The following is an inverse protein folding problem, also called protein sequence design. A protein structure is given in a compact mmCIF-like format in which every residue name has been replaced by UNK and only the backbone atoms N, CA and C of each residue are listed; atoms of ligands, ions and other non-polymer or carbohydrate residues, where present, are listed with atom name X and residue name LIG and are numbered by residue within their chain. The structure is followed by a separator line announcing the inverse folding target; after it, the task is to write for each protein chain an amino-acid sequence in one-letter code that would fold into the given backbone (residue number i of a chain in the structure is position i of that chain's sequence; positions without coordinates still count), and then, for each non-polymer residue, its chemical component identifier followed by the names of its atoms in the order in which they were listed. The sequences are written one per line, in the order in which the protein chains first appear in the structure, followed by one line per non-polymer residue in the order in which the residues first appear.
data_IF_004938672106
#
_entry.id   IF_004938672106
#
_cell.length_a   1.000
_cell.length_b   1.000
_cell.length_c   1.000
_cell.angle_alpha   90.00
_cell.angle_beta   90.00
_cell.angle_gamma   90.00
#
_symmetry.space_group_name_H-M   'P 1'
#
loop_
_entity.id
_entity.type
_entity.pdbx_description
1 polymer ?
#
# COMPACT_ATOMS: atom_id res chain seq x y z
N UNK A 1 6.51 19.57 2.15
CA UNK A 1 6.54 18.60 2.74
C UNK A 1 6.12 17.04 1.77
N UNK A 2 5.04 17.49 1.31
CA UNK A 2 4.26 16.49 0.53
C UNK A 2 5.04 16.59 -0.82
N UNK A 3 5.57 17.05 -1.53
CA UNK A 3 6.60 17.09 -2.62
C UNK A 3 7.21 16.14 -2.62
N UNK A 4 7.96 15.95 -1.22
CA UNK A 4 9.40 14.81 -1.51
C UNK A 4 8.44 13.30 -1.51
N UNK A 5 7.36 13.48 -0.85
CA UNK A 5 6.32 11.56 -0.73
C UNK A 5 5.69 11.86 -2.37
N UNK A 6 5.15 13.06 -2.92
CA UNK A 6 5.02 12.74 -4.62
C UNK A 6 6.10 12.10 -5.61
N UNK A 7 7.25 12.59 -5.21
CA UNK A 7 8.40 12.59 -5.85
C UNK A 7 8.66 10.80 -5.79
N UNK A 8 8.66 10.49 -4.46
CA UNK A 8 8.79 8.52 -4.48
C UNK A 8 7.81 7.92 -4.96
N UNK A 9 6.68 8.46 -4.79
CA UNK A 9 5.38 7.64 -5.51
C UNK A 9 5.63 7.73 -7.06
N UNK A 10 5.78 9.09 -7.28
CA UNK A 10 5.80 8.49 -8.73
C UNK A 10 7.04 8.00 -9.28
N UNK A 11 8.33 7.58 -8.57
CA UNK A 11 9.32 6.93 -9.19
C UNK A 11 8.74 5.58 -8.98
N UNK A 12 8.11 5.12 -7.75
CA UNK A 12 7.65 3.52 -7.95
C UNK A 12 6.80 3.23 -9.10
N UNK A 13 5.56 4.30 -9.32
CA UNK A 13 4.82 3.97 -10.17
C UNK A 13 5.50 3.86 -11.95
N UNK A 14 6.48 4.59 -11.68
CA UNK A 14 7.65 4.09 -13.14
C UNK A 14 8.31 2.53 -13.13
N UNK A 15 8.03 1.87 -11.82
CA UNK A 15 8.87 0.75 -11.95
C UNK A 15 8.01 -0.06 -12.69
N UNK A 16 8.80 -1.35 -13.26
CA UNK A 16 8.21 -2.26 -14.34
C UNK A 16 6.81 -2.83 -13.87
N UNK A 17 5.56 -2.71 -14.47
CA UNK A 17 4.14 -3.58 -13.92
C UNK A 17 3.84 -3.10 -12.57
N UNK A 18 4.17 -1.90 -12.24
CA UNK A 18 3.71 -1.48 -11.13
C UNK A 18 2.46 -0.31 -11.81
N UNK A 19 1.56 -0.46 -11.66
CA UNK A 19 0.07 -0.34 -12.24
C UNK A 19 -0.83 1.10 -11.21
N UNK A 20 -0.35 1.10 -10.02
CA UNK A 20 -0.40 1.98 -9.21
C UNK A 20 -0.01 1.71 -8.09
N UNK A 21 -0.25 2.50 -6.82
CA UNK A 21 -0.30 3.31 -5.44
C UNK A 21 -0.73 3.62 -4.21
N UNK A 22 -0.83 3.58 -3.38
CA UNK A 22 -1.57 4.57 -2.06
C UNK A 22 -0.43 4.11 -1.08
N UNK A 23 -0.74 5.55 -0.53
CA UNK A 23 -0.11 5.38 1.01
C UNK A 23 -1.15 5.85 1.71
N UNK A 24 -1.38 5.61 3.09
CA UNK A 24 -2.54 5.71 4.01
C UNK A 24 -1.79 5.89 5.39
N UNK A 25 -2.90 6.48 6.27
CA UNK A 25 -2.20 6.36 7.50
C UNK A 25 -2.81 5.32 8.98
N UNK A 26 -2.30 5.42 9.93
CA UNK A 26 -2.87 4.23 10.86
C UNK A 26 -4.62 4.41 11.22
N UNK A 27 -5.20 5.49 10.88
CA UNK A 27 -6.33 5.88 10.51
C UNK A 27 -7.37 5.49 9.22
N UNK A 28 -6.96 5.31 8.39
CA UNK A 28 -7.18 4.80 6.78
C UNK A 28 -7.19 5.81 6.03
N UNK A 29 -7.05 7.30 6.59
CA UNK A 29 -6.78 8.69 5.80
C UNK A 29 -5.66 8.34 4.52
N UNK A 30 -6.09 8.34 3.49
CA UNK A 30 -5.19 8.65 2.41
C UNK A 30 -4.26 9.43 2.30
N UNK A 31 -3.00 9.20 2.44
CA UNK A 31 -1.56 10.50 2.47
C UNK A 31 -1.59 10.88 0.71
N UNK A 32 -1.68 9.89 0.31
CA UNK A 32 -1.16 10.12 -1.90
C UNK A 32 -1.83 8.79 -2.21
N UNK A 33 -2.31 9.23 -3.87
CA UNK A 33 -2.62 7.94 -4.97
C UNK A 33 -2.27 8.62 -5.61
N UNK A 34 -1.71 7.14 -6.96
CA UNK A 34 -0.93 7.06 -8.21
C UNK A 34 -1.64 6.02 -8.98
N UNK A 35 -1.56 6.12 -10.32
CA UNK A 35 -2.00 5.23 -11.19
C UNK A 35 -2.92 4.79 -10.73
N UNK A 36 -3.92 3.12 -10.99
CA UNK A 36 -5.06 2.76 -10.51
C UNK A 36 -5.34 2.43 -9.39
N UNK A 37 -4.60 2.94 -8.53
CA UNK A 37 -5.23 3.01 -7.00
C UNK A 37 -6.42 3.63 -6.53
N UNK A 38 -7.45 3.14 -6.17
CA UNK A 38 -8.40 3.67 -5.47
C UNK A 38 -8.17 4.61 -3.97
N UNK A 39 -8.50 5.78 -3.79
CA UNK A 39 -8.99 6.34 -2.81
C UNK A 39 -9.74 5.90 -2.01
N UNK A 40 -10.93 5.33 -2.33
CA UNK A 40 -11.79 3.92 -0.95
C UNK A 40 -11.51 3.03 -0.67
N UNK A 41 -10.45 2.86 -0.85
CA UNK A 41 -9.25 1.23 -0.52
C UNK A 41 -8.83 1.80 0.85
N UNK A 42 -8.20 2.96 0.70
CA UNK A 42 -7.75 3.22 1.90
C UNK A 42 -7.65 2.66 3.43
N UNK A 43 -9.17 3.05 4.09
CA UNK A 43 -9.85 2.09 5.28
C UNK A 43 -9.24 0.64 5.42
N UNK A 44 -9.87 -0.03 3.92
CA UNK A 44 -9.40 -1.31 4.30
C UNK A 44 -7.93 -1.83 3.98
N UNK A 45 -7.30 -1.26 3.71
CA UNK A 45 -5.94 -1.64 3.40
C UNK A 45 -5.19 -1.05 4.71
N UNK A 46 -5.80 -0.26 5.38
CA UNK A 46 -4.88 0.29 6.49
C UNK A 46 -5.40 -1.10 7.54
N UNK A 47 -6.72 -1.53 7.83
CA UNK A 47 -7.35 -2.59 8.26
C UNK A 47 -7.00 -4.06 8.21
N UNK A 48 -6.38 -4.01 6.51
CA UNK A 48 -5.92 -5.16 6.68
C UNK A 48 -4.31 -5.53 6.58
N UNK A 49 -3.62 -4.55 7.42
CA UNK A 49 -2.54 -4.76 7.65
C UNK A 49 -2.13 -4.87 8.62
N UNK A 50 -3.16 -4.09 9.89
CA UNK A 50 -3.12 -4.15 11.25
C UNK A 50 -3.99 -5.62 11.90
N UNK A 51 -4.88 -6.08 10.84
CA UNK A 51 -4.89 -7.31 11.57
C UNK A 51 -4.03 -8.58 11.31
N UNK A 52 -3.12 -8.29 10.01
CA UNK A 52 -1.92 -9.22 9.68
C UNK A 52 -0.82 -9.08 10.70
N UNK A 53 -0.68 -7.83 11.23
CA UNK A 53 0.37 -7.57 12.69
C UNK A 53 0.37 -9.05 13.36
N UNK A 54 -0.96 -8.56 13.93
CA UNK A 54 -1.90 -9.89 14.87
C UNK A 54 -1.59 -10.72 14.62
N UNK A 55 -1.44 -11.39 13.58
CA UNK A 55 -1.36 -13.26 13.47
C UNK A 55 0.53 -13.58 13.56
N UNK A 56 1.45 -12.77 13.30
CA UNK A 56 2.79 -13.21 13.80
C UNK A 56 3.31 -12.29 14.91
N UNK A 57 2.80 -12.22 16.40
CA UNK A 57 3.20 -10.96 17.00
C UNK A 57 5.08 -11.39 17.23
N UNK A 58 5.88 -9.70 17.14
CA UNK A 58 7.25 -9.60 17.49
C UNK A 58 7.90 -10.53 16.24
N UNK A 59 7.26 -10.14 15.09
CA UNK A 59 8.16 -10.11 14.19
C UNK A 59 8.15 -8.86 13.02
N UNK A 60 8.84 -8.01 12.13
CA UNK A 60 9.01 -7.07 11.30
C UNK A 60 7.19 -7.41 10.75
N UNK A 61 6.75 -5.91 10.10
CA UNK A 61 5.40 -6.17 9.77
C UNK A 61 4.99 -6.94 8.36
N UNK A 62 4.42 -7.99 8.62
CA UNK A 62 4.27 -8.69 7.30
C UNK A 62 4.18 -8.03 5.77
N UNK A 63 4.43 -8.66 4.47
CA UNK A 63 3.61 -8.08 3.54
C UNK A 63 2.24 -8.25 3.02
N UNK A 64 1.32 -8.68 2.97
CA UNK A 64 0.03 -9.23 2.49
C UNK A 64 -0.14 -9.06 1.52
N UNK A 65 -0.61 -10.43 0.53
CA UNK A 65 -0.47 -10.18 -0.81
C UNK A 65 -1.27 -10.55 -1.40
N UNK A 66 -2.56 -9.81 -2.06
CA UNK A 66 -3.58 -10.03 -2.59
C UNK A 66 -3.74 -10.15 -4.11
N UNK A 67 -3.75 -11.79 -4.39
CA UNK A 67 -3.88 -12.35 -5.82
C UNK A 67 -5.06 -11.97 -6.34
N UNK A 68 -5.26 -11.88 -7.61
CA UNK A 68 -5.82 -12.10 -8.64
C UNK A 68 -5.61 -12.76 -9.72
N UNK A 69 -6.21 -12.77 -11.26
CA UNK A 69 -6.24 -13.48 -12.30
C UNK A 69 -4.98 -12.56 -13.01
N UNK A 70 -5.15 -11.41 -13.03
CA UNK A 70 -4.52 -10.47 -13.58
C UNK A 70 -3.61 -9.80 -12.85
N UNK A 71 -3.83 -9.61 -11.92
CA UNK A 71 -2.73 -8.60 -11.38
C UNK A 71 -2.67 -8.97 -9.32
N UNK A 72 -1.54 -8.20 -8.66
CA UNK A 72 -1.29 -8.23 -7.34
C UNK A 72 -1.65 -7.39 -6.42
N UNK A 73 -1.72 -7.02 -5.28
CA UNK A 73 -2.24 -6.18 -4.58
C UNK A 73 -1.32 -6.44 -3.76
N UNK A 74 0.15 -5.76 -3.36
CA UNK A 74 0.98 -5.69 -1.96
C UNK A 74 0.74 -4.63 -1.03
N UNK A 75 0.56 -4.83 0.31
CA UNK A 75 -0.11 -4.30 1.33
C UNK A 75 1.38 -4.56 2.37
N UNK A 76 1.70 -3.52 2.79
CA UNK A 76 2.79 -3.68 4.25
C UNK A 76 2.83 -2.25 4.95
N UNK A 77 2.36 -2.16 6.12
CA UNK A 77 2.36 -0.99 7.00
C UNK A 77 4.13 -0.71 7.28
N UNK A 78 4.66 0.14 7.66
CA UNK A 78 5.43 0.80 8.35
C UNK A 78 5.58 1.76 9.06
N UNK A 79 5.60 1.74 10.48
CA UNK A 79 5.17 2.62 11.78
C UNK A 79 3.74 2.86 11.41
N UNK A 80 3.52 4.28 11.21
CA UNK A 80 1.68 4.72 10.84
C UNK A 80 1.66 4.93 9.15
N UNK A 81 2.42 4.21 8.75
CA UNK A 81 2.03 4.28 7.46
C UNK A 81 1.92 3.06 6.31
N UNK A 82 0.57 2.82 5.88
CA UNK A 82 0.11 1.77 5.16
C UNK A 82 0.52 2.30 3.67
N UNK A 83 1.10 1.57 3.13
CA UNK A 83 1.69 1.57 1.54
C UNK A 83 0.75 0.23 0.88
N UNK A 84 0.40 0.31 -0.05
CA UNK A 84 -0.47 -0.47 -0.96
C UNK A 84 0.25 -0.49 -2.36
N UNK A 85 1.13 -1.55 -3.28
CA UNK A 85 1.34 -1.54 -4.33
C UNK A 85 0.47 -2.45 -5.31
N UNK A 86 0.30 -1.96 -6.51
CA UNK A 86 -0.88 -2.62 -7.65
C UNK A 86 0.29 -2.94 -8.59
N UNK A 87 0.15 -4.55 -8.60
CA UNK A 87 0.94 -4.76 -9.82
C UNK A 87 0.58 -5.66 -10.41
N UNK A 88 1.11 -5.64 -12.25
CA UNK A 88 0.25 -7.14 -13.26
C UNK A 88 1.43 -8.37 -12.63
N UNK A 89 1.03 -9.36 -12.20
CA UNK A 89 1.30 -10.67 -12.58
C UNK A 89 2.78 -10.87 -14.02
#
# INVERSE_FOLDING_TARGET
MEKSLEKHMTNVLNNHGVTGMICVDKHGLCLGVKGNADTKASGCLAAISQEAEKIIPNLDTPVVCIESSSSNILIKSHEDCTTAIYKHN
#
